data_IF_069665396076
#
_entry.id   IF_069665396076
#
_cell.length_a   1.000
_cell.length_b   1.000
_cell.length_c   1.000
_cell.angle_alpha   90.00
_cell.angle_beta   90.00
_cell.angle_gamma   90.00
#
_symmetry.space_group_name_H-M   'P 1'
#
loop_
_entity.id
_entity.type
_entity.pdbx_description
1 polymer ?
#
# COMPACT_ATOMS: atom_id res chain seq x y z
N UNK A 1 11.71 6.44 12.84
CA UNK A 1 12.56 5.87 13.71
C UNK A 1 12.38 4.30 12.66
N UNK A 2 11.83 4.00 11.44
CA UNK A 2 11.80 2.27 11.00
C UNK A 2 11.38 1.74 12.19
N UNK A 3 10.75 1.45 13.08
CA UNK A 3 10.86 0.30 13.74
C UNK A 3 9.08 0.05 13.72
N UNK A 4 8.78 -1.60 12.96
CA UNK A 4 7.62 -1.51 12.84
C UNK A 4 6.83 -0.75 11.71
N UNK A 5 7.13 0.27 11.06
CA UNK A 5 6.78 1.03 10.50
C UNK A 5 6.22 0.34 9.37
N UNK A 6 5.20 -0.03 9.26
CA UNK A 6 4.14 -0.88 7.92
C UNK A 6 3.15 0.25 7.51
N UNK A 7 3.17 0.19 6.33
CA UNK A 7 2.20 0.66 5.11
C UNK A 7 1.31 -0.20 4.87
N UNK A 8 -0.46 0.17 5.61
CA UNK A 8 -1.17 -0.75 4.88
C UNK A 8 -2.18 -0.18 4.62
N UNK A 9 -3.30 -0.45 3.79
CA UNK A 9 -5.29 0.04 3.88
C UNK A 9 -5.69 -0.46 5.25
N UNK A 10 -6.33 0.70 5.78
CA UNK A 10 -7.22 0.60 6.62
C UNK A 10 -8.65 0.73 5.64
N UNK A 11 -9.63 -0.62 5.64
CA UNK A 11 -10.29 -0.14 4.94
C UNK A 11 -11.87 0.04 5.03
N UNK A 12 -11.98 1.19 5.85
CA UNK A 12 -12.91 2.26 6.59
C UNK A 12 -14.22 2.40 5.76
N UNK A 13 -15.59 1.23 5.88
CA UNK A 13 -16.17 1.56 5.03
C UNK A 13 -16.31 0.77 3.56
N UNK A 14 -15.68 -0.26 3.61
CA UNK A 14 -15.30 -1.24 2.56
C UNK A 14 -16.04 -2.42 3.01
N UNK A 15 -16.85 -2.87 1.81
CA UNK A 15 -17.40 -4.21 2.50
C UNK A 15 -16.08 -5.09 1.71
N UNK A 16 -15.37 -4.75 0.26
CA UNK A 16 -15.25 -6.01 -0.42
C UNK A 16 -13.33 -5.38 -0.13
N UNK A 17 -12.57 -5.87 -0.09
CA UNK A 17 -10.91 -5.36 0.06
C UNK A 17 -10.69 -6.15 -1.20
N UNK A 18 -9.87 -5.36 -2.36
CA UNK A 18 -9.65 -5.69 -3.61
C UNK A 18 -8.14 -6.34 -3.23
N UNK A 19 -7.40 -5.42 -3.59
CA UNK A 19 -6.00 -5.06 -3.20
C UNK A 19 -4.97 -3.72 -2.66
N UNK A 20 -3.80 -3.76 -2.36
CA UNK A 20 -3.28 -2.95 -1.91
C UNK A 20 -1.85 -2.88 -2.82
N UNK A 21 -1.12 -1.91 -3.55
CA UNK A 21 -0.35 -1.91 -3.51
C UNK A 21 0.98 -0.75 -3.98
N UNK A 22 2.11 -1.19 -3.73
CA UNK A 22 3.09 -0.05 -3.79
C UNK A 22 3.82 0.09 -5.24
N UNK A 23 4.05 1.26 -5.12
CA UNK A 23 4.84 1.55 -6.88
C UNK A 23 6.10 2.35 -6.94
N UNK A 24 7.60 2.22 -6.57
CA UNK A 24 8.66 3.01 -6.34
C UNK A 24 8.34 4.67 -8.02
N UNK A 25 8.98 5.17 -7.48
CA UNK A 25 9.17 6.52 -8.61
C UNK A 25 9.15 6.01 -9.96
N UNK A 26 9.60 4.62 -10.03
CA UNK A 26 9.95 4.72 -11.86
C UNK A 26 8.84 3.93 -12.58
N UNK A 27 7.66 3.88 -11.04
CA UNK A 27 6.80 2.77 -11.54
C UNK A 27 6.73 1.05 -11.30
N UNK A 28 7.94 0.96 -10.65
CA UNK A 28 7.74 -0.57 -10.23
C UNK A 28 7.34 -1.18 -9.25
N UNK A 29 6.50 -2.38 -9.31
CA UNK A 29 5.40 -2.31 -8.28
C UNK A 29 7.10 -3.12 -7.51
N UNK A 30 6.55 -2.76 -6.10
CA UNK A 30 7.75 -2.66 -5.08
C UNK A 30 6.74 -4.26 -3.98
N UNK A 31 5.45 -3.68 -3.90
CA UNK A 31 4.52 -4.79 -3.02
C UNK A 31 3.17 -4.59 -3.52
N UNK A 32 2.78 -5.80 -3.29
CA UNK A 32 1.45 -5.92 -3.71
C UNK A 32 0.29 -7.24 -2.48
N UNK A 33 -0.84 -7.10 -2.47
CA UNK A 33 -1.22 -8.07 -1.48
C UNK A 33 -3.07 -7.91 -1.71
N UNK A 34 -3.80 -8.90 -1.87
CA UNK A 34 -4.95 -8.97 -1.57
C UNK A 34 -5.49 -9.15 0.21
N UNK A 35 -4.57 -9.06 1.00
CA UNK A 35 -5.16 -9.58 2.46
C UNK A 35 -5.17 -8.00 2.85
N UNK A 36 -6.11 -7.44 3.48
CA UNK A 36 -6.35 -6.03 4.27
C UNK A 36 -5.31 -5.80 5.46
N UNK A 37 -4.80 -7.45 5.99
CA UNK A 37 -4.27 -7.58 7.11
C UNK A 37 -2.69 -7.33 7.07
N UNK A 38 -2.59 -7.33 5.62
CA UNK A 38 -1.21 -7.74 5.00
C UNK A 38 -0.75 -6.02 4.78
N UNK A 39 0.72 -5.55 5.49
CA UNK A 39 0.79 -4.33 4.64
C UNK A 39 2.84 -4.51 4.40
N UNK A 40 2.96 -3.51 3.65
CA UNK A 40 4.56 -3.28 3.28
C UNK A 40 5.25 -2.85 4.43
N UNK A 41 6.68 -3.79 4.62
CA UNK A 41 7.63 -3.11 5.51
C UNK A 41 8.80 -2.37 5.19
N UNK A 42 8.34 -1.78 3.77
CA UNK A 42 10.03 -0.97 2.83
C UNK A 42 10.97 -1.57 2.12
N UNK A 43 10.39 -3.05 2.12
CA UNK A 43 11.69 -3.53 1.08
C UNK A 43 10.89 -4.02 0.07
N UNK A 44 11.88 -4.55 -0.58
CA UNK A 44 11.65 -5.40 -2.15
C UNK A 44 12.52 -6.23 -2.35
N UNK A 45 12.05 -7.73 -2.19
CA UNK A 45 12.71 -9.01 -1.94
C UNK A 45 13.49 -9.17 -1.03
N UNK A 46 13.27 -8.84 0.70
CA UNK A 46 14.19 -8.87 1.53
C UNK A 46 15.14 -7.41 1.49
N UNK A 47 15.48 -6.99 0.20
CA UNK A 47 15.98 -5.95 0.55
C UNK A 47 15.18 -4.74 0.90
N UNK A 48 16.14 -3.76 1.85
CA UNK A 48 15.64 -2.58 2.33
C UNK A 48 15.74 -0.99 1.17
N UNK A 49 14.02 -0.76 1.27
CA UNK A 49 14.64 0.37 0.26
C UNK A 49 14.76 1.25 0.54
N UNK A 50 15.76 2.33 0.22
CA UNK A 50 16.36 3.94 1.18
C UNK A 50 15.07 4.80 1.29
N UNK A 51 15.79 5.94 0.94
CA UNK A 51 14.93 7.15 1.75
C UNK A 51 14.05 7.63 -0.15
N UNK A 52 13.25 7.42 -0.46
CA UNK A 52 11.96 8.01 -1.25
C UNK A 52 10.94 7.95 -1.23
N UNK A 53 10.29 8.46 -2.44
CA UNK A 53 8.45 8.45 -2.13
C UNK A 53 8.36 7.41 -3.15
N UNK A 54 6.90 7.12 -2.86
CA UNK A 54 6.27 5.81 -3.18
C UNK A 54 4.91 6.23 -3.43
N UNK A 55 4.70 5.82 -4.32
CA UNK A 55 2.68 5.79 -4.86
C UNK A 55 2.08 4.44 -4.12
N UNK A 56 1.09 4.72 -3.25
CA UNK A 56 0.20 3.66 -3.34
C UNK A 56 -1.04 3.62 -3.79
N UNK A 57 -1.58 2.60 -4.28
CA UNK A 57 -2.94 2.57 -4.72
C UNK A 57 -3.74 1.70 -3.62
N UNK A 58 -5.08 1.66 -3.84
CA UNK A 58 -6.07 0.49 -3.05
C UNK A 58 -7.27 0.22 -4.00
N UNK A 59 -7.57 -0.45 -4.13
CA UNK A 59 -9.26 -0.71 -4.77
C UNK A 59 -9.93 -1.63 -3.74
N UNK A 60 -11.72 -1.47 -3.56
CA UNK A 60 -12.23 -2.17 -2.98
C UNK A 60 -13.97 -1.80 -3.61
N UNK A 61 -14.96 -2.47 -2.70
CA UNK A 61 -16.14 -2.19 -3.23
C UNK A 61 -16.62 -2.07 -1.95
N UNK A 62 -17.49 -0.46 -1.91
CA UNK A 62 -18.03 0.04 -0.39
C UNK A 62 -19.66 -0.82 -0.52
N UNK A 63 -20.28 -0.61 0.76
CA UNK A 63 -21.42 -1.26 1.29
C UNK A 63 -22.59 -1.03 -0.20
N UNK A 64 -22.56 0.36 -0.96
CA UNK A 64 -23.33 0.20 -2.09
C UNK A 64 -23.66 -0.54 -3.49
N UNK A 65 -22.14 -1.31 -3.68
CA UNK A 65 -21.44 -2.11 -4.39
C UNK A 65 -20.47 -0.90 -5.58
N UNK A 66 -19.99 0.23 -5.04
CA UNK A 66 -19.53 0.67 -6.07
C UNK A 66 -18.19 0.33 -5.86
N UNK A 67 -17.11 0.50 -6.77
CA UNK A 67 -15.93 0.58 -6.74
C UNK A 67 -15.08 1.94 -6.05
N UNK A 68 -14.67 1.16 -5.29
CA UNK A 68 -13.34 2.88 -4.88
C UNK A 68 -12.07 2.33 -4.82
N UNK A 69 -11.79 3.52 -5.32
CA UNK A 69 -9.52 3.27 -5.72
C UNK A 69 -9.43 4.55 -4.77
N UNK A 70 -8.41 4.23 -3.83
CA UNK A 70 -7.46 5.32 -3.13
C UNK A 70 -6.64 5.23 -3.91
N UNK A 71 -5.39 6.11 -3.67
CA UNK A 71 -4.37 6.48 -4.14
C UNK A 71 -3.26 7.83 -3.51
N UNK A 72 -2.32 7.40 -3.30
CA UNK A 72 -1.29 8.49 -2.32
C UNK A 72 0.28 8.39 -2.64
N UNK A 73 0.73 9.11 -1.66
CA UNK A 73 2.55 9.27 -1.85
C UNK A 73 2.35 9.26 -0.25
N UNK A 74 3.79 8.12 -0.12
CA UNK A 74 4.26 7.88 1.05
C UNK A 74 5.86 8.07 0.91
N UNK A 75 6.29 9.10 1.91
CA UNK A 75 7.85 9.44 2.00
C UNK A 75 8.76 8.52 2.81
N UNK A 76 9.14 7.65 2.49
CA UNK A 76 10.13 6.31 3.51
C UNK A 76 11.50 7.78 3.75
N UNK A 77 12.09 8.04 5.07
CA UNK A 77 13.23 8.10 6.11
C UNK A 77 13.68 7.50 6.63
N UNK A 78 15.13 6.82 6.19
CA UNK A 78 15.13 5.58 7.21
C UNK A 78 16.48 6.99 8.20
#
# INVERSE_FOLDING_TARGET
>A
DGLNDILKAIPVGIKEFRYFVVYNRWGQRVFYTNDANKGWDGKLSGTEQGNDSFIWMAEGVDDGGNKVVRKGTVVIVR
#
